data_IF_662093424561
#
_entry.id   IF_662093424561
#
_cell.length_a   1.000
_cell.length_b   1.000
_cell.length_c   1.000
_cell.angle_alpha   90.00
_cell.angle_beta   90.00
_cell.angle_gamma   90.00
#
_symmetry.space_group_name_H-M   'P 1'
#
loop_
_entity.id
_entity.type
_entity.pdbx_description
1 polymer ?
#
# COMPACT_ATOMS: atom_id res chain seq x y z
N UNK A 1 10.38 30.79 29.61
CA UNK A 1 10.21 29.31 29.48
C UNK A 1 10.28 28.50 28.57
N UNK A 2 10.96 27.33 28.34
CA UNK A 2 10.94 26.59 27.16
C UNK A 2 10.43 24.95 27.65
N UNK A 3 9.72 24.62 27.18
CA UNK A 3 8.72 23.31 27.17
C UNK A 3 9.16 22.79 25.78
N UNK A 4 10.03 21.92 26.40
CA UNK A 4 10.48 20.82 25.43
C UNK A 4 9.71 20.16 24.95
N UNK A 5 9.18 19.39 23.60
CA UNK A 5 8.16 18.62 22.57
C UNK A 5 9.18 17.02 22.96
N UNK A 6 8.41 16.26 23.66
CA UNK A 6 8.40 14.56 23.43
C UNK A 6 8.31 14.64 22.20
N UNK A 7 9.85 13.66 21.58
CA UNK A 7 9.34 12.75 20.27
C UNK A 7 8.63 11.01 20.90
N UNK A 8 7.63 11.09 20.41
CA UNK A 8 7.10 9.65 20.31
C UNK A 8 7.39 8.98 19.74
N UNK A 9 8.71 7.46 20.10
CA UNK A 9 9.31 6.50 19.60
C UNK A 9 8.09 5.58 19.38
N UNK A 10 7.86 5.44 17.82
CA UNK A 10 6.89 3.87 17.68
C UNK A 10 7.67 3.14 17.74
N UNK A 11 6.99 2.08 18.67
CA UNK A 11 7.91 1.25 19.04
C UNK A 11 8.03 -0.12 18.21
N UNK A 12 8.78 -0.33 17.29
CA UNK A 12 9.17 -1.92 16.74
C UNK A 12 9.06 -2.57 17.39
N UNK A 13 8.12 -3.42 17.43
CA UNK A 13 8.24 -5.28 17.46
C UNK A 13 8.97 -6.26 16.70
N UNK A 14 10.37 -6.53 16.64
CA UNK A 14 11.10 -7.67 16.15
C UNK A 14 10.64 -8.85 16.77
N UNK A 15 9.68 -9.81 16.00
CA UNK A 15 9.95 -11.10 16.60
C UNK A 15 10.65 -12.25 15.75
N UNK A 16 11.81 -12.29 16.27
CA UNK A 16 12.85 -13.47 15.97
C UNK A 16 12.41 -14.53 15.93
N UNK A 17 11.38 -14.68 14.75
CA UNK A 17 11.24 -16.48 14.04
C UNK A 17 10.83 -16.08 13.09
N UNK A 18 11.30 -16.34 11.70
CA UNK A 18 11.12 -15.97 10.16
C UNK A 18 11.05 -14.70 10.23
N UNK A 19 11.61 -13.55 9.40
CA UNK A 19 12.20 -12.44 9.12
C UNK A 19 10.78 -11.77 8.68
N UNK A 20 10.16 -11.45 9.64
CA UNK A 20 9.17 -10.11 8.47
C UNK A 20 8.92 -8.91 10.02
N UNK A 21 8.86 -8.05 8.97
CA UNK A 21 8.63 -6.40 9.55
C UNK A 21 7.17 -6.36 9.86
N UNK A 22 6.72 -5.98 10.74
CA UNK A 22 5.23 -5.58 10.81
C UNK A 22 4.86 -4.13 10.47
N UNK A 23 4.48 -3.46 9.50
CA UNK A 23 3.92 -1.91 9.75
C UNK A 23 2.65 -1.62 9.81
N UNK A 24 2.43 -0.35 9.96
CA UNK A 24 1.09 0.41 10.51
C UNK A 24 0.12 -0.26 9.06
N UNK A 25 -0.95 -0.57 9.84
CA UNK A 25 -2.35 -0.86 9.19
C UNK A 25 -2.48 0.29 7.95
N UNK A 26 -2.09 1.40 8.12
CA UNK A 26 -2.60 2.34 7.26
C UNK A 26 -1.71 2.55 5.94
N UNK A 27 -1.00 1.62 6.09
CA UNK A 27 -0.01 2.23 4.60
C UNK A 27 -0.92 1.03 3.67
N UNK A 28 -2.16 0.20 4.02
CA UNK A 28 -2.84 -0.76 3.14
C UNK A 28 -4.04 -0.09 2.89
N UNK A 29 -4.84 -0.03 1.57
CA UNK A 29 -5.53 0.24 1.23
C UNK A 29 -6.23 -1.14 0.34
N UNK A 30 -7.73 -1.73 0.24
CA UNK A 30 -8.30 -2.30 -1.18
C UNK A 30 -8.23 -1.34 -2.31
N UNK A 31 -7.99 -2.32 -3.47
CA UNK A 31 -7.99 -2.04 -4.63
C UNK A 31 -9.19 -1.11 -5.28
N UNK A 32 -9.42 0.18 -5.35
CA UNK A 32 -10.60 1.15 -6.06
C UNK A 32 -11.07 0.17 -6.99
N UNK A 33 -10.73 -0.44 -7.94
CA UNK A 33 -10.71 -0.79 -9.19
C UNK A 33 -11.91 -1.95 -8.78
N UNK A 34 -11.75 -3.01 -7.76
CA UNK A 34 -12.25 -3.40 -7.34
C UNK A 34 -13.26 -3.51 -6.45
N UNK A 35 -13.06 -2.65 -5.77
CA UNK A 35 -14.52 -1.67 -5.20
C UNK A 35 -15.21 -0.83 -5.87
N UNK A 36 -15.08 -0.14 -7.01
CA UNK A 36 -15.90 0.37 -8.00
C UNK A 36 -16.70 -0.81 -9.11
N UNK A 37 -16.14 -2.26 -9.02
CA UNK A 37 -16.98 -3.26 -9.73
C UNK A 37 -17.69 -3.78 -8.89
N UNK A 38 -17.42 -3.69 -7.70
CA UNK A 38 -18.59 -3.96 -6.15
C UNK A 38 -19.60 -3.00 -6.50
N UNK A 39 -19.60 -1.89 -6.25
CA UNK A 39 -20.37 -0.75 -6.62
C UNK A 39 -20.98 -1.01 -7.70
N UNK A 40 -20.43 -0.80 -8.53
CA UNK A 40 -21.10 -1.07 -9.99
C UNK A 40 -22.24 -2.44 -10.17
N UNK A 41 -22.31 -3.32 -9.78
CA UNK A 41 -23.09 -4.96 -9.33
C UNK A 41 -24.08 -4.55 -8.15
N UNK A 42 -23.77 -3.82 -6.80
CA UNK A 42 -24.64 -3.41 -6.44
C UNK A 42 -25.62 -2.88 -6.83
N UNK A 43 -25.44 -1.28 -7.98
CA UNK A 43 -26.02 -0.53 -8.68
C UNK A 43 -27.40 -1.85 -9.06
N UNK A 44 -26.95 -3.02 -9.73
CA UNK A 44 -28.12 -3.75 -10.39
C UNK A 44 -29.13 -4.43 -9.48
N UNK A 45 -28.72 -4.60 -8.22
CA UNK A 45 -29.49 -5.15 -7.27
C UNK A 45 -30.37 -4.02 -6.48
N UNK A 46 -31.21 -4.93 -5.78
CA UNK A 46 -32.58 -3.91 -4.78
C UNK A 46 -32.30 -3.44 -3.66
N UNK A 47 -30.85 -3.58 -3.57
CA UNK A 47 -29.98 -3.02 -1.92
C UNK A 47 -28.60 -2.61 -2.07
N UNK A 48 -27.95 -2.43 -1.71
CA UNK A 48 -26.38 -2.93 -0.93
C UNK A 48 -26.00 -3.53 -0.25
N UNK A 49 -25.12 -4.66 -0.23
CA UNK A 49 -24.65 -5.93 0.28
C UNK A 49 -24.36 -5.33 1.86
N UNK A 50 -24.49 -5.81 2.79
CA UNK A 50 -24.40 -5.60 4.01
C UNK A 50 -22.55 -5.35 3.74
N UNK A 51 -21.80 -6.45 3.23
CA UNK A 51 -20.37 -6.66 3.27
C UNK A 51 -19.87 -5.56 2.44
N UNK A 52 -20.79 -4.67 1.34
CA UNK A 52 -19.74 -4.08 1.01
C UNK A 52 -20.15 -2.68 1.62
N UNK A 53 -20.87 -2.46 1.92
CA UNK A 53 -21.03 -1.46 3.03
C UNK A 53 -20.27 -1.12 4.19
N UNK A 54 -20.01 -2.22 5.00
CA UNK A 54 -18.85 -2.97 6.10
C UNK A 54 -17.54 -2.62 5.22
N UNK A 55 -17.39 -3.09 4.16
CA UNK A 55 -16.11 -2.43 3.49
C UNK A 55 -16.16 -1.08 3.36
N UNK A 56 -17.39 -0.09 2.92
CA UNK A 56 -16.76 1.25 2.35
C UNK A 56 -16.72 1.88 3.52
N UNK A 57 -17.16 1.38 4.92
CA UNK A 57 -17.16 2.00 6.27
C UNK A 57 -15.80 1.56 6.29
N UNK A 58 -15.29 0.23 6.63
CA UNK A 58 -13.62 0.23 6.80
C UNK A 58 -12.71 0.86 6.50
N UNK A 59 -12.98 1.40 4.95
CA UNK A 59 -11.87 2.14 3.89
C UNK A 59 -12.69 3.73 3.52
N UNK A 60 -13.21 4.25 4.79
CA UNK A 60 -13.78 5.78 5.23
C UNK A 60 -12.48 6.78 4.47
N UNK A 61 -11.46 6.38 5.56
CA UNK A 61 -10.11 7.52 5.27
C UNK A 61 -9.82 7.22 3.89
N UNK A 62 -9.72 6.37 3.52
CA UNK A 62 -8.88 6.32 2.17
C UNK A 62 -9.58 7.13 0.94
N UNK A 63 -10.73 6.49 0.99
CA UNK A 63 -12.11 7.07 0.24
C UNK A 63 -11.85 8.76 0.70
N UNK A 64 -12.21 9.09 1.52
CA UNK A 64 -11.84 10.53 1.79
C UNK A 64 -10.47 11.62 1.92
N UNK A 65 -9.47 10.62 2.29
CA UNK A 65 -8.11 11.14 2.16
C UNK A 65 -7.69 11.37 0.37
N UNK A 66 -8.10 10.55 -0.17
CA UNK A 66 -7.61 10.00 -1.44
C UNK A 66 -6.40 9.85 -1.73
N UNK A 67 -5.84 10.46 -2.41
CA UNK A 67 -4.30 10.82 -2.81
C UNK A 67 -3.48 11.23 -1.69
N UNK A 68 -4.02 12.07 -0.73
CA UNK A 68 -3.33 12.37 0.20
C UNK A 68 -3.23 11.34 1.48
N UNK A 69 -3.64 10.21 1.14
CA UNK A 69 -3.51 8.91 1.96
C UNK A 69 -1.91 8.22 2.00
N UNK A 70 -1.46 8.36 0.37
CA UNK A 70 -0.23 8.38 0.23
C UNK A 70 1.32 8.75 1.37
N UNK A 71 1.77 8.45 2.30
CA UNK A 71 3.04 8.13 2.84
C UNK A 71 4.50 8.77 2.00
N UNK A 72 4.99 9.03 2.79
CA UNK A 72 6.57 10.17 1.80
C UNK A 72 7.43 9.27 2.30
N UNK A 73 8.55 8.42 1.13
CA UNK A 73 9.66 7.94 1.26
C UNK A 73 9.96 7.45 2.88
N UNK A 74 10.16 6.12 3.57
CA UNK A 74 9.93 6.15 4.95
C UNK A 74 11.30 5.21 4.89
N UNK A 75 11.60 5.31 5.84
CA UNK A 75 13.32 4.45 6.16
C UNK A 75 12.74 3.15 6.66
N UNK A 76 12.05 2.86 7.37
CA UNK A 76 11.47 1.45 7.92
C UNK A 76 10.32 1.14 7.15
N UNK A 77 9.85 1.62 5.93
CA UNK A 77 9.52 0.58 5.08
C UNK A 77 10.31 0.49 3.62
N UNK A 78 11.60 0.80 3.19
CA UNK A 78 12.29 0.90 2.71
C UNK A 78 12.82 -0.41 2.88
N UNK A 79 13.62 -0.42 4.16
CA UNK A 79 13.97 -1.44 4.95
C UNK A 79 13.24 -2.73 5.53
N UNK A 80 11.70 -2.60 5.40
CA UNK A 80 10.94 -3.96 5.08
C UNK A 80 10.77 -5.16 3.58
N UNK A 81 11.44 -3.94 2.76
CA UNK A 81 11.46 -4.28 1.61
C UNK A 81 12.62 -5.87 1.63
N UNK A 82 13.17 -5.54 2.40
CA UNK A 82 14.79 -6.38 2.24
C UNK A 82 14.48 -7.40 3.31
N UNK A 83 13.61 -7.91 3.63
CA UNK A 83 13.19 -9.03 4.71
C UNK A 83 12.42 -10.15 3.66
N UNK A 84 11.97 -9.84 2.61
CA UNK A 84 11.57 -11.31 1.80
C UNK A 84 10.28 -11.23 2.14
N UNK A 85 9.59 -10.71 3.46
CA UNK A 85 8.05 -10.81 3.34
C UNK A 85 7.63 -9.61 4.35
N UNK A 86 6.62 -8.87 4.02
CA UNK A 86 6.43 -7.65 5.06
C UNK A 86 4.65 -8.02 5.59
N UNK A 87 4.40 -7.71 6.63
CA UNK A 87 2.95 -7.35 7.44
C UNK A 87 2.80 -5.77 7.25
N UNK A 88 1.56 -5.71 6.65
CA UNK A 88 0.80 -4.30 6.99
C UNK A 88 -0.60 -4.72 7.57
N UNK A 89 -0.81 -4.03 8.65
CA UNK A 89 -1.93 -5.14 9.97
C UNK A 89 -2.57 -6.45 9.63
N UNK A 90 -3.41 -6.81 8.83
CA UNK A 90 -3.96 -8.45 9.37
C UNK A 90 -3.16 -8.68 7.41
N UNK A 91 -2.54 -7.92 7.05
CA UNK A 91 -1.89 -8.53 5.44
C UNK A 91 -0.74 -8.97 5.25
N UNK A 92 -0.19 -10.07 4.74
CA UNK A 92 1.36 -10.14 4.25
C UNK A 92 1.41 -10.20 2.95
N UNK A 93 2.43 -9.47 2.68
CA UNK A 93 3.26 -9.48 1.39
C UNK A 93 4.32 -9.86 1.39
N UNK A 94 4.52 -10.94 0.50
CA UNK A 94 5.63 -11.71 0.25
C UNK A 94 6.59 -10.60 -1.03
N UNK A 95 7.66 -10.29 -0.76
CA UNK A 95 8.79 -9.62 -1.93
C UNK A 95 9.53 -10.09 -2.86
N UNK A 96 8.94 -9.40 -3.69
CA UNK A 96 9.69 -10.19 -5.32
C UNK A 96 10.96 -9.45 -5.38
N UNK A 97 12.06 -9.77 -5.64
CA UNK A 97 13.26 -9.17 -5.86
C UNK A 97 13.14 -8.14 -7.17
N UNK A 98 12.07 -8.56 -8.61
CA UNK A 98 12.02 -7.77 -9.36
C UNK A 98 11.11 -6.90 -9.38
N UNK A 99 10.11 -7.07 -8.41
CA UNK A 99 9.03 -6.06 -7.99
C UNK A 99 9.72 -4.86 -7.29
N UNK A 100 10.39 -5.62 -6.23
CA UNK A 100 11.10 -4.33 -5.10
C UNK A 100 12.11 -3.27 -5.83
N UNK A 101 12.58 -3.39 -6.46
CA UNK A 101 13.87 -2.41 -7.45
C UNK A 101 12.32 -1.73 -8.27
N UNK A 102 11.56 -2.19 -9.30
CA UNK A 102 10.26 -1.24 -9.72
C UNK A 102 9.84 0.09 -8.51
N UNK A 103 9.06 -0.79 -7.50
CA UNK A 103 8.70 -0.11 -6.30
C UNK A 103 9.69 0.92 -5.63
N UNK A 104 11.33 0.74 -5.62
CA UNK A 104 11.86 1.70 -5.25
C UNK A 104 12.02 3.06 -6.27
N UNK A 105 11.94 2.61 -7.51
CA UNK A 105 12.09 3.23 -8.89
C UNK A 105 10.78 4.48 -8.83
N UNK A 106 9.32 3.91 -8.34
CA UNK A 106 8.37 4.52 -8.51
C UNK A 106 8.42 5.30 -6.91
N UNK A 107 9.07 5.14 -6.37
CA UNK A 107 8.85 5.63 -4.69
C UNK A 107 9.66 7.03 -4.92
N UNK A 108 11.03 6.83 -5.76
CA UNK A 108 11.62 7.89 -5.98
C UNK A 108 10.97 9.00 -6.60
N UNK A 109 10.27 8.48 -8.06
CA UNK A 109 9.63 9.34 -8.95
C UNK A 109 8.29 9.77 -8.39
N UNK A 110 7.10 9.24 -7.78
CA UNK A 110 6.24 9.75 -7.07
C UNK A 110 6.22 10.18 -6.04
N UNK A 111 7.54 10.46 -4.99
CA UNK A 111 7.70 10.71 -3.79
C UNK A 111 6.38 9.87 -2.95
N UNK A 112 6.69 8.62 -3.37
CA UNK A 112 5.54 7.74 -1.86
C UNK A 112 6.26 6.60 -1.21
N UNK A 113 5.69 6.52 -0.11
CA UNK A 113 6.12 5.10 0.33
C UNK A 113 6.67 3.48 -0.31
N UNK A 114 7.64 3.06 -0.10
CA UNK A 114 7.87 2.67 -0.82
C UNK A 114 7.57 1.52 -0.45
N UNK A 115 6.93 0.86 0.72
CA UNK A 115 5.69 -0.15 0.94
C UNK A 115 4.64 -0.19 -0.24
N UNK A 116 3.85 1.34 -0.44
CA UNK A 116 2.94 1.86 -0.98
C UNK A 116 3.31 1.17 -2.16
N UNK A 117 4.26 1.69 -2.75
CA UNK A 117 5.23 2.29 -4.46
C UNK A 117 4.86 0.67 -4.64
N UNK A 118 5.51 -0.41 -3.63
CA UNK A 118 5.38 -1.90 -3.69
C UNK A 118 4.39 -2.52 -4.33
N UNK A 119 2.99 -2.36 -3.32
CA UNK A 119 1.73 -2.60 -3.37
C UNK A 119 1.19 -1.65 -5.05
N UNK A 120 1.29 -0.89 -5.18
CA UNK A 120 1.06 -0.22 -6.44
C UNK A 120 1.75 -1.21 -7.67
N UNK A 121 2.91 -1.26 -7.75
CA UNK A 121 3.93 -2.09 -8.68
C UNK A 121 3.31 -3.39 -8.62
N UNK A 122 3.27 -3.98 -7.91
CA UNK A 122 2.29 -5.84 -7.46
C UNK A 122 1.30 -5.51 -7.95
N UNK A 123 0.19 -4.74 -8.02
CA UNK A 123 -1.28 -4.88 -8.57
C UNK A 123 -0.87 -4.71 -10.15
N UNK A 124 -0.46 -3.70 -10.03
CA UNK A 124 -0.41 -3.37 -11.99
C UNK A 124 0.57 -4.46 -12.69
N UNK A 125 1.61 -5.40 -11.83
CA UNK A 125 1.69 -6.32 -12.78
C UNK A 125 0.60 -7.26 -12.97
N UNK A 126 -0.53 -7.90 -11.68
CA UNK A 126 -1.69 -8.38 -11.75
C UNK A 126 -2.11 -8.38 -12.75
N UNK A 127 -2.68 -6.78 -13.14
CA UNK A 127 -3.59 -6.74 -14.70
C UNK A 127 -3.10 -6.35 -15.73
N UNK A 128 -1.18 -6.15 -15.67
CA UNK A 128 -0.71 -6.41 -16.93
C UNK A 128 0.53 -7.00 -16.68
N UNK A 129 0.98 -8.12 -17.20
CA UNK A 129 2.21 -8.62 -16.92
C UNK A 129 3.22 -8.00 -17.60
N UNK A 130 2.94 -7.13 -18.70
CA UNK A 130 4.00 -6.22 -20.03
C UNK A 130 4.60 -5.23 -18.79
N UNK A 131 4.19 -4.86 -17.77
CA UNK A 131 4.68 -3.58 -17.10
C UNK A 131 5.61 -4.39 -16.59
N UNK A 132 6.57 -5.19 -16.53
CA UNK A 132 7.63 -5.52 -15.89
C UNK A 132 8.90 -5.57 -16.33
N UNK A 133 8.75 -5.02 -17.43
CA UNK A 133 10.29 -3.86 -18.16
C UNK A 133 9.74 -2.63 -18.37
N UNK A 134 8.59 -2.25 -17.69
CA UNK A 134 8.28 -0.74 -18.12
C UNK A 134 9.46 0.17 -17.10
N UNK A 135 10.15 0.79 -17.28
CA UNK A 135 10.55 2.07 -16.84
C UNK A 135 9.75 2.59 -15.89
N UNK A 136 10.37 3.49 -14.86
CA UNK A 136 9.53 4.09 -14.25
C UNK A 136 8.60 5.34 -14.99
N UNK A 137 9.23 5.95 -15.77
CA UNK A 137 9.10 6.80 -16.40
C UNK A 137 7.18 6.26 -17.60
N UNK A 138 7.52 4.79 -18.52
CA UNK A 138 6.42 4.15 -18.77
C UNK A 138 5.41 3.98 -17.75
N UNK A 139 6.00 3.47 -16.44
CA UNK A 139 4.65 3.26 -15.17
C UNK A 139 4.14 4.51 -15.32
N UNK A 140 5.22 5.44 -15.56
CA UNK A 140 4.18 6.96 -15.17
C UNK A 140 3.49 7.67 -16.61
N UNK A 141 3.35 6.97 -17.52
CA UNK A 141 2.72 7.01 -18.55
C UNK A 141 1.74 6.02 -19.02
N UNK A 142 0.95 5.07 -18.03
CA UNK A 142 0.10 3.81 -17.71
C UNK A 142 -1.10 4.07 -16.83
N UNK A 143 -0.72 5.22 -16.29
CA UNK A 143 -1.53 5.57 -15.14
C UNK A 143 -2.24 7.22 -14.99
#
# INVERSE_FOLDING_TARGET
MASGRAATSSSILVNAAGTSKTLSASLWWDSFVVLSDDLDRATAGPSVPDALAKRIKSHHAWLRGSVSMFGKPNDASRSALEVGEVAVGERRLTVKPELKEAALRASKCLNLDEVQSYILVKRSSEVSPTIRDADAEEFLHLV
#
